data_IF_392238213672
#
_entry.id   IF_392238213672
#
_cell.length_a   1.000
_cell.length_b   1.000
_cell.length_c   1.000
_cell.angle_alpha   90.00
_cell.angle_beta   90.00
_cell.angle_gamma   90.00
#
_symmetry.space_group_name_H-M   'P 1'
#
loop_
_entity.id
_entity.type
_entity.pdbx_description
1 polymer ?
#
# COMPACT_ATOMS: atom_id res chain seq x y z
N UNK A 1 -14.68 -22.95 -14.22
CA UNK A 1 -15.29 -22.17 -12.84
C UNK A 1 -14.44 -23.37 -11.49
N UNK A 2 -14.10 -24.11 -11.25
CA UNK A 2 -12.91 -24.42 -10.71
C UNK A 2 -11.55 -23.81 -10.14
N UNK A 3 -11.50 -23.45 -11.35
CA UNK A 3 -9.53 -22.63 -11.64
C UNK A 3 -9.83 -21.68 -10.96
N UNK A 4 -10.88 -20.79 -11.63
CA UNK A 4 -10.93 -19.61 -11.74
C UNK A 4 -11.08 -18.84 -9.95
N UNK A 5 -12.12 -19.88 -9.58
CA UNK A 5 -12.66 -19.65 -8.36
C UNK A 5 -11.40 -19.76 -7.19
N UNK A 6 -10.38 -21.04 -7.47
CA UNK A 6 -9.28 -20.96 -6.86
C UNK A 6 -8.27 -20.21 -6.98
N UNK A 7 -8.16 -19.54 -8.38
CA UNK A 7 -7.01 -18.18 -8.39
C UNK A 7 -7.80 -17.32 -7.73
N UNK A 8 -8.43 -16.95 -7.28
CA UNK A 8 -9.49 -15.36 -6.62
C UNK A 8 -8.96 -16.23 -4.90
N UNK A 9 -9.20 -17.15 -4.65
CA UNK A 9 -9.18 -17.53 -3.22
C UNK A 9 -7.24 -17.06 -3.28
N UNK A 10 -6.83 -17.84 -4.03
CA UNK A 10 -5.54 -17.62 -3.43
C UNK A 10 -4.75 -16.14 -3.87
N UNK A 11 -5.35 -15.18 -4.65
CA UNK A 11 -5.26 -13.99 -4.81
C UNK A 11 -5.41 -13.35 -3.48
N UNK A 12 -6.53 -13.21 -3.45
CA UNK A 12 -7.03 -12.74 -2.25
C UNK A 12 -6.29 -13.58 -0.93
N UNK A 13 -6.24 -14.46 -0.39
CA UNK A 13 -5.27 -14.54 0.74
C UNK A 13 -3.59 -14.34 0.28
N UNK A 14 -3.30 -14.25 -0.75
CA UNK A 14 -1.45 -13.89 -0.90
C UNK A 14 -2.03 -12.36 -0.83
N UNK A 15 -2.96 -11.86 -0.63
CA UNK A 15 -3.20 -10.01 -0.90
C UNK A 15 -2.78 -9.98 0.89
N UNK A 16 -3.91 -10.13 1.75
CA UNK A 16 -4.20 -10.82 2.85
C UNK A 16 -2.78 -10.70 3.50
N UNK A 17 -1.86 -11.94 3.25
CA UNK A 17 -0.69 -12.06 4.07
C UNK A 17 0.32 -11.38 3.77
N UNK A 18 0.63 -10.33 2.37
CA UNK A 18 1.19 -9.52 1.97
C UNK A 18 1.17 -8.16 2.90
N UNK A 19 -0.41 -7.57 2.98
CA UNK A 19 -0.63 -6.71 3.90
C UNK A 19 -0.17 -6.76 5.37
N UNK A 20 -0.45 -7.98 5.41
CA UNK A 20 -0.15 -7.94 6.96
C UNK A 20 1.73 -7.81 7.12
N UNK A 21 2.70 -8.76 6.49
CA UNK A 21 4.00 -8.00 6.09
C UNK A 21 3.85 -6.60 6.44
N UNK A 22 3.26 -5.89 5.07
CA UNK A 22 3.49 -4.42 5.29
C UNK A 22 3.19 -3.79 7.06
N UNK A 23 2.58 -4.03 7.28
CA UNK A 23 1.96 -3.50 8.76
C UNK A 23 3.33 -4.12 9.91
N UNK A 24 3.97 -5.33 9.46
CA UNK A 24 5.15 -5.67 10.27
C UNK A 24 6.16 -4.85 10.43
N UNK A 25 6.59 -3.94 9.31
CA UNK A 25 7.57 -2.99 8.87
C UNK A 25 7.65 -2.13 9.98
N UNK A 26 8.55 -2.23 10.47
CA UNK A 26 9.19 -0.95 11.77
C UNK A 26 9.85 0.17 11.07
N UNK A 27 10.71 0.20 9.67
CA UNK A 27 11.54 1.23 9.03
C UNK A 27 11.72 0.81 7.95
N UNK A 28 12.00 2.21 6.74
CA UNK A 28 12.26 1.54 5.79
C UNK A 28 13.31 2.78 5.16
N UNK A 29 14.07 2.45 4.36
CA UNK A 29 14.71 3.81 3.94
C UNK A 29 14.60 3.80 2.22
N UNK A 30 14.96 5.38 1.78
CA UNK A 30 14.33 5.81 0.95
C UNK A 30 14.28 4.95 0.00
N UNK A 31 15.35 4.21 -0.27
CA UNK A 31 15.69 3.07 -1.55
C UNK A 31 14.89 1.81 -0.93
N UNK A 32 14.21 1.54 -0.13
CA UNK A 32 13.37 0.54 0.47
C UNK A 32 11.76 0.88 0.03
N UNK A 33 11.76 2.23 0.10
CA UNK A 33 10.43 2.73 -0.37
C UNK A 33 10.35 2.74 -1.59
N UNK A 34 11.22 2.75 -2.32
CA UNK A 34 11.50 2.93 -4.22
C UNK A 34 11.20 1.40 -4.27
N UNK A 35 11.48 0.48 -3.89
CA UNK A 35 11.68 -0.80 -3.87
C UNK A 35 10.14 -1.32 -3.94
N UNK A 36 9.49 -1.11 -2.70
CA UNK A 36 8.60 -1.75 -1.97
C UNK A 36 7.23 -0.87 -2.54
N UNK A 37 7.61 0.34 -3.46
CA UNK A 37 6.14 1.17 -4.08
C UNK A 37 6.41 0.31 -5.38
N UNK A 38 7.03 -0.22 -6.45
CA UNK A 38 7.49 -0.89 -7.23
C UNK A 38 6.66 -2.64 -6.89
N UNK A 39 7.16 -3.57 -5.66
CA UNK A 39 6.49 -4.72 -5.49
C UNK A 39 4.66 -4.76 -4.94
N UNK A 40 4.58 -3.18 -4.81
CA UNK A 40 3.21 -2.90 -4.79
C UNK A 40 2.12 -2.81 -5.65
N UNK A 41 2.71 -1.91 -7.01
CA UNK A 41 2.47 -1.83 -8.03
C UNK A 41 2.22 -2.83 -8.91
N UNK A 42 3.48 -3.82 -8.90
CA UNK A 42 3.45 -5.14 -9.41
C UNK A 42 2.14 -5.99 -8.83
N UNK A 43 2.34 -6.01 -7.56
CA UNK A 43 0.60 -7.09 -7.03
C UNK A 43 -0.43 -6.20 -7.57
N UNK A 44 -0.65 -4.81 -7.04
CA UNK A 44 -1.69 -4.32 -7.93
C UNK A 44 -2.16 -4.30 -9.58
N UNK A 45 -1.70 -4.09 -10.35
CA UNK A 45 -1.19 -5.28 -11.41
C UNK A 45 -1.86 -6.51 -11.78
N UNK A 46 -1.33 -7.29 -10.99
CA UNK A 46 -1.90 -8.76 -11.10
C UNK A 46 -3.23 -8.87 -9.83
N UNK A 47 -3.58 -8.13 -9.53
CA UNK A 47 -4.92 -8.16 -9.05
C UNK A 47 -5.79 -7.55 -10.11
N UNK A 48 -5.56 -6.26 -10.61
CA UNK A 48 -6.45 -5.79 -11.54
C UNK A 48 -6.38 -6.73 -13.11
N UNK A 49 -5.21 -7.33 -13.05
CA UNK A 49 -5.46 -8.50 -14.45
C UNK A 49 -6.69 -9.47 -13.75
N UNK A 50 -6.32 -9.76 -12.53
CA UNK A 50 -7.68 -11.34 -12.06
C UNK A 50 -8.98 -9.98 -11.48
N UNK A 51 -9.06 -9.09 -12.57
CA UNK A 51 -10.29 -8.20 -11.99
C UNK A 51 -10.95 -8.12 -10.77
N UNK A 52 -9.90 -7.97 -9.49
CA UNK A 52 -10.15 -8.08 -8.24
C UNK A 52 -9.83 -6.72 -7.74
N UNK A 53 -11.00 -6.27 -6.81
CA UNK A 53 -10.23 -5.04 -6.15
C UNK A 53 -9.38 -4.58 -5.51
N UNK A 54 -8.26 -3.64 -5.35
CA UNK A 54 -7.46 -3.08 -5.01
C UNK A 54 -7.87 -2.96 -3.38
N UNK A 55 -7.67 -3.32 -2.69
CA UNK A 55 -7.86 -2.86 -1.38
C UNK A 55 -7.55 -1.41 -1.08
N UNK A 56 -7.92 -1.04 -0.37
CA UNK A 56 -7.75 0.35 0.24
C UNK A 56 -6.49 0.89 1.07
N UNK A 57 -6.17 -0.24 1.82
CA UNK A 57 -4.88 -0.57 2.49
C UNK A 57 -3.44 -0.30 0.93
N UNK A 58 -3.87 -1.34 0.45
CA UNK A 58 -2.86 -0.93 -0.55
C UNK A 58 -2.62 0.23 -1.91
N UNK A 59 -3.63 0.84 -1.84
CA UNK A 59 -3.75 2.17 -2.14
C UNK A 59 -3.24 3.02 -2.14
N UNK A 60 -3.32 3.19 -0.84
CA UNK A 60 -3.14 4.41 0.47
C UNK A 60 -1.46 4.19 0.19
N UNK A 61 -1.30 2.77 0.86
CA UNK A 61 0.11 2.80 1.13
C UNK A 61 1.07 2.59 0.15
N UNK A 62 0.35 2.34 -1.20
CA UNK A 62 1.42 2.99 -2.32
C UNK A 62 1.35 4.29 -2.91
N UNK A 63 0.43 5.11 -2.44
CA UNK A 63 0.06 6.09 -2.72
C UNK A 63 1.30 6.87 -1.93
N UNK A 64 1.19 6.88 -0.70
CA UNK A 64 2.66 7.29 0.61
C UNK A 64 4.02 7.03 0.66
N UNK A 65 4.04 5.61 -0.05
CA UNK A 65 5.19 5.20 -0.09
C UNK A 65 6.19 5.78 -1.47
N UNK A 66 5.36 5.74 -2.53
CA UNK A 66 6.04 6.38 -3.86
C UNK A 66 6.29 7.94 -3.67
N UNK A 67 4.98 8.75 -2.74
CA UNK A 67 5.58 10.12 -2.48
C UNK A 67 7.07 10.58 -1.98
N UNK A 68 7.65 11.49 -2.46
CA UNK A 68 8.96 11.96 -1.91
C UNK A 68 8.65 12.49 -0.65
N UNK A 69 9.36 11.73 0.01
CA UNK A 69 9.19 12.15 1.50
C UNK A 69 8.93 13.18 2.81
N UNK A 70 9.50 14.83 2.01
CA UNK A 70 9.03 16.05 1.81
C UNK A 70 7.60 16.49 1.33
N UNK A 71 6.91 15.60 1.00
CA UNK A 71 5.76 15.57 -0.02
C UNK A 71 4.61 15.45 0.85
N UNK A 72 4.87 14.07 1.49
CA UNK A 72 4.46 13.11 2.22
C UNK A 72 2.62 13.43 2.88
N UNK A 73 3.08 14.63 3.75
CA UNK A 73 2.60 15.62 4.46
C UNK A 73 1.33 16.40 3.80
N UNK A 74 1.78 17.26 2.78
CA UNK A 74 0.89 18.12 1.48
C UNK A 74 0.04 16.78 1.12
N UNK A 75 0.61 15.82 0.86
CA UNK A 75 -0.52 14.57 0.54
C UNK A 75 -1.76 14.11 1.24
N UNK A 76 -1.31 14.36 2.06
CA UNK A 76 -2.32 13.65 3.52
C UNK A 76 -3.29 14.98 4.07
N UNK A 77 -2.80 16.05 3.91
CA UNK A 77 -3.32 17.40 4.10
C UNK A 77 -4.56 17.54 2.99
N UNK A 78 -3.70 17.47 1.90
CA UNK A 78 -4.90 17.31 0.74
C UNK A 78 -5.86 17.02 0.58
N UNK A 79 -5.85 15.53 0.74
CA UNK A 79 -6.92 14.34 0.34
C UNK A 79 -8.16 15.01 1.42
N UNK A 80 -7.71 15.14 2.68
CA UNK A 80 -8.84 15.78 3.63
C UNK A 80 -9.48 14.42 4.40
N UNK A 81 -8.79 13.31 4.21
CA UNK A 81 -9.44 11.78 4.60
C UNK A 81 -10.78 11.73 3.01
N UNK A 82 -10.94 11.65 2.34
CA UNK A 82 -11.64 11.51 0.95
C UNK A 82 -11.37 10.30 0.23
N UNK A 83 -10.26 10.18 0.28
CA UNK A 83 -9.82 8.48 -0.82
C UNK A 83 -8.56 8.24 -0.12
N UNK A 84 -7.66 8.96 0.90
CA UNK A 84 -6.92 8.06 2.05
C UNK A 84 -7.24 6.87 2.79
N UNK A 85 -7.15 6.28 3.23
CA UNK A 85 -6.81 5.67 4.71
C UNK A 85 -5.96 6.18 5.58
N UNK A 86 -6.23 7.00 6.12
CA UNK A 86 -5.91 8.07 7.49
C UNK A 86 -4.60 6.55 8.38
N UNK A 87 -5.32 5.86 8.95
CA UNK A 87 -4.55 4.94 9.61
C UNK A 87 -3.53 4.44 8.83
N UNK A 88 -3.42 3.61 7.67
CA UNK A 88 -2.50 3.05 7.24
C UNK A 88 -1.33 4.54 6.23
N UNK A 89 -1.94 6.01 6.01
CA UNK A 89 -0.85 7.08 6.01
C UNK A 89 -0.46 7.29 7.12
N UNK A 90 -0.68 6.84 8.37
CA UNK A 90 -0.04 6.83 9.71
C UNK A 90 1.01 6.37 9.95
N UNK A 91 0.46 4.66 9.57
CA UNK A 91 1.65 3.66 9.27
C UNK A 91 2.89 4.19 8.13
N UNK A 92 2.47 4.45 7.05
CA UNK A 92 3.55 4.83 6.16
C UNK A 92 4.68 5.99 6.70
N UNK A 93 3.72 7.33 7.62
CA UNK A 93 4.55 8.36 7.34
C UNK A 93 5.44 7.99 9.00
N UNK A 94 5.36 7.49 9.81
CA UNK A 94 5.97 5.95 10.86
C UNK A 94 6.97 5.26 10.41
N UNK A 95 6.93 4.35 9.24
CA UNK A 95 7.76 4.41 9.29
C UNK A 95 9.01 4.63 8.12
N UNK A 96 8.12 5.78 7.44
CA UNK A 96 9.55 6.70 6.94
C UNK A 96 9.86 7.95 7.38
N UNK A 97 9.64 7.46 8.86
CA UNK A 97 10.17 9.26 9.97
C UNK A 97 9.97 10.16 9.78
N UNK A 98 8.64 10.32 8.78
CA UNK A 98 8.08 11.78 8.70
C UNK A 98 6.90 12.01 9.64
N UNK A 99 7.23 13.30 10.69
CA UNK A 99 6.77 14.43 11.22
C UNK A 99 5.16 14.68 10.76
N UNK A 100 4.07 14.66 11.19
CA UNK A 100 2.40 14.81 10.93
C UNK A 100 2.30 16.00 11.74
N UNK A 101 2.94 16.67 12.66
CA UNK A 101 2.33 17.63 13.35
C UNK A 101 2.87 19.11 12.94
#
# INVERSE_FOLDING_TARGET
FFATEWIFKVAEGATALFMEQLRGIHYITDRGAQQLAADIEYLNNVLSALSMPIPPFLSTFHACISTPRDQVRDLIKSDGGAQLDLPTAHLVSKIRRISLE
#
